data_IF_949429711134
#
_entry.id   IF_949429711134
#
_cell.length_a   1.000
_cell.length_b   1.000
_cell.length_c   1.000
_cell.angle_alpha   90.00
_cell.angle_beta   90.00
_cell.angle_gamma   90.00
#
_symmetry.space_group_name_H-M   'P 1'
#
loop_
_entity.id
_entity.type
_entity.pdbx_description
1 polymer ?
#
# COMPACT_ATOMS: atom_id res chain seq x y z
N UNK A 1 -16.40 -14.91 4.48
CA UNK A 1 -15.70 -14.73 5.34
C UNK A 1 -14.11 -13.77 4.71
N UNK A 2 -14.37 -12.34 4.37
CA UNK A 2 -12.98 -12.13 3.89
C UNK A 2 -11.56 -12.41 4.06
N UNK A 3 -10.46 -12.64 3.49
CA UNK A 3 -9.20 -12.76 3.77
C UNK A 3 -9.07 -12.23 5.33
N UNK A 4 -8.17 -12.49 6.07
CA UNK A 4 -7.79 -11.81 7.19
C UNK A 4 -6.71 -10.91 7.17
N UNK A 5 -6.78 -9.66 7.31
CA UNK A 5 -5.79 -8.25 6.90
C UNK A 5 -4.54 -8.68 7.29
N UNK A 6 -4.21 -9.61 7.80
CA UNK A 6 -2.59 -10.34 7.82
C UNK A 6 -2.79 -10.58 6.42
N UNK A 7 -3.42 -11.42 5.86
CA UNK A 7 -2.84 -12.03 4.40
C UNK A 7 -3.25 -10.95 3.41
N UNK A 8 -3.97 -10.49 3.75
CA UNK A 8 -3.82 -8.97 2.75
C UNK A 8 -2.77 -8.04 3.14
N UNK A 9 -1.54 -7.82 3.87
CA UNK A 9 -0.48 -7.02 4.40
C UNK A 9 0.01 -7.99 3.85
N UNK A 10 0.78 -9.44 3.90
CA UNK A 10 1.27 -10.09 3.24
C UNK A 10 2.03 -9.83 1.59
N UNK A 11 0.58 -9.99 1.03
CA UNK A 11 0.23 -9.93 -0.53
C UNK A 11 0.60 -8.31 -0.60
N UNK A 12 0.28 -7.62 -0.35
CA UNK A 12 0.86 -6.21 -0.19
C UNK A 12 2.09 -6.17 -0.14
N UNK A 13 2.96 -6.75 1.14
CA UNK A 13 4.35 -6.74 1.11
C UNK A 13 5.24 -7.41 0.08
N UNK A 14 4.59 -8.27 -0.55
CA UNK A 14 4.79 -9.22 -1.77
C UNK A 14 5.17 -8.61 -3.00
N UNK A 15 4.11 -7.31 -3.16
CA UNK A 15 3.89 -6.57 -4.36
C UNK A 15 5.19 -5.22 -4.08
N UNK A 16 5.25 -4.86 -3.40
CA UNK A 16 5.85 -3.56 -2.81
C UNK A 16 7.46 -4.22 -2.92
N UNK A 17 7.66 -5.49 -2.62
CA UNK A 17 9.26 -5.86 -2.64
C UNK A 17 9.72 -6.03 -4.36
N UNK A 18 8.46 -6.87 -4.96
CA UNK A 18 8.52 -7.01 -6.39
C UNK A 18 8.82 -5.34 -7.14
N UNK A 19 7.78 -4.36 -6.30
CA UNK A 19 7.99 -3.15 -6.78
C UNK A 19 9.14 -2.19 -6.82
N UNK A 20 9.89 -2.40 -5.79
CA UNK A 20 11.24 -1.92 -5.22
C UNK A 20 12.73 -2.63 -6.34
N UNK A 21 12.49 -4.22 -6.63
CA UNK A 21 13.02 -4.63 -6.99
C UNK A 21 13.24 -4.17 -8.70
N UNK A 22 12.06 -4.12 -9.27
CA UNK A 22 11.71 -3.67 -10.28
C UNK A 22 12.51 -2.23 -10.97
N UNK A 23 12.00 -1.75 -10.15
CA UNK A 23 12.06 0.21 -9.41
C UNK A 23 13.83 0.03 -9.65
N UNK A 24 14.39 -0.27 -8.45
CA UNK A 24 16.03 -0.17 -8.71
C UNK A 24 16.68 -0.73 -10.15
N UNK A 25 16.45 -1.85 -10.39
CA UNK A 25 16.92 -2.59 -10.93
C UNK A 25 16.84 -1.68 -12.86
N UNK A 26 15.35 -0.90 -12.58
CA UNK A 26 15.48 0.14 -14.04
C UNK A 26 15.15 -0.72 -15.33
N UNK A 27 14.31 -2.54 -14.98
CA UNK A 27 14.20 -2.96 -16.50
C UNK A 27 12.86 -3.11 -16.43
N UNK A 28 12.31 -3.08 -15.69
CA UNK A 28 10.80 -2.86 -16.27
C UNK A 28 10.10 -1.81 -15.84
N UNK A 29 9.84 -0.12 -15.83
CA UNK A 29 9.36 0.44 -15.09
C UNK A 29 7.81 0.32 -14.61
N UNK A 30 7.14 0.05 -16.18
CA UNK A 30 5.82 -0.37 -15.97
C UNK A 30 5.67 -1.69 -14.85
N UNK A 31 6.51 -2.55 -15.16
CA UNK A 31 6.25 -3.60 -13.97
C UNK A 31 5.90 -2.81 -12.80
N UNK A 32 7.04 -1.93 -12.10
CA UNK A 32 6.94 -1.46 -11.14
C UNK A 32 6.38 -0.59 -10.80
N UNK A 33 5.78 0.40 -11.31
CA UNK A 33 4.12 1.35 -11.49
C UNK A 33 3.42 0.24 -11.05
N UNK A 34 2.66 -0.76 -11.87
CA UNK A 34 2.24 -2.04 -11.72
C UNK A 34 2.21 -2.17 -10.17
N UNK A 35 3.12 -3.10 -9.85
CA UNK A 35 3.15 -3.97 -8.76
C UNK A 35 3.06 -2.65 -7.12
N UNK A 36 3.32 -1.41 -7.14
CA UNK A 36 3.21 -0.50 -6.34
C UNK A 36 1.72 -0.04 -6.10
N UNK A 37 0.82 0.19 -7.16
CA UNK A 37 -0.30 0.64 -7.90
C UNK A 37 -1.24 -0.65 -6.87
N UNK A 38 -0.86 -2.12 -6.76
CA UNK A 38 -1.07 -3.26 -6.56
C UNK A 38 -1.16 -3.33 -4.71
N UNK A 39 0.04 -3.16 -4.46
CA UNK A 39 0.97 -2.77 -2.89
C UNK A 39 -0.34 -1.32 -2.29
N UNK A 40 -0.41 -0.56 -3.00
CA UNK A 40 -1.55 0.99 -2.66
C UNK A 40 -3.02 0.06 -2.12
N UNK A 41 -2.91 -0.54 -3.53
CA UNK A 41 -4.77 -1.05 -3.65
C UNK A 41 -4.94 -1.82 -1.88
N UNK A 42 -3.86 -3.12 -1.74
CA UNK A 42 -4.47 -3.86 -0.61
C UNK A 42 -3.98 -3.05 0.94
N UNK A 43 -3.08 -2.15 0.34
CA UNK A 43 -2.66 -0.98 1.86
C UNK A 43 -4.09 -0.04 2.33
N UNK A 44 -5.26 0.07 1.31
CA UNK A 44 -6.01 1.07 1.20
C UNK A 44 -6.87 0.22 1.92
N UNK A 45 -7.16 -1.13 1.56
CA UNK A 45 -8.26 -2.16 1.89
C UNK A 45 -7.70 -2.34 3.54
N UNK A 46 -6.67 -2.60 3.72
CA UNK A 46 -6.12 -3.11 4.86
C UNK A 46 -6.32 -2.13 6.14
N UNK A 47 -6.04 -0.65 5.86
CA UNK A 47 -6.26 0.50 6.43
C UNK A 47 -7.64 0.78 6.78
N UNK A 48 -8.59 0.37 5.87
CA UNK A 48 -10.06 0.71 5.78
C UNK A 48 -10.53 -0.04 7.24
N UNK A 49 -10.18 -1.26 6.86
CA UNK A 49 -10.92 -2.40 7.81
C UNK A 49 -10.21 -1.99 9.15
N UNK A 50 -8.87 -1.70 8.97
CA UNK A 50 -8.13 -1.43 10.43
C UNK A 50 -9.43 -0.19 11.28
N UNK A 51 -9.46 1.14 10.49
CA UNK A 51 -9.83 1.70 11.16
C UNK A 51 -11.68 1.20 11.43
N UNK A 52 -12.22 0.63 10.62
CA UNK A 52 -13.82 -0.21 11.34
C UNK A 52 -13.65 -0.83 12.31
N UNK A 53 -12.42 -2.12 12.35
CA UNK A 53 -12.44 -2.85 13.89
C UNK A 53 -12.06 -2.23 15.08
N UNK A 54 -11.50 -0.77 14.94
CA UNK A 54 -11.19 0.02 16.00
C UNK A 54 -12.53 1.02 16.60
N UNK A 55 -13.28 1.12 15.56
CA UNK A 55 -14.10 1.66 15.45
C UNK A 55 -15.27 0.88 16.60
N UNK A 56 -15.83 0.10 15.90
CA UNK A 56 -16.67 -1.21 16.04
C UNK A 56 -15.70 -1.79 18.11
N UNK A 57 -14.09 -1.57 18.23
CA UNK A 57 -14.02 -1.99 19.72
C UNK A 57 -13.94 -0.64 20.50
N UNK A 58 -14.74 -0.22 21.04
CA UNK A 58 -14.45 1.14 21.70
C UNK A 58 -14.11 0.68 23.20
N UNK A 59 -12.99 -0.56 23.40
CA UNK A 59 -12.29 -0.36 24.49
C UNK A 59 -10.74 -0.76 24.71
N UNK A 60 -10.51 0.55 25.39
CA UNK A 60 -9.61 0.17 26.30
C UNK A 60 -7.99 -0.64 25.73
N UNK A 61 -7.54 0.03 24.46
CA UNK A 61 -6.05 -0.35 24.24
C UNK A 61 -5.43 -0.14 22.94
N UNK A 62 -6.12 1.30 22.62
CA UNK A 62 -6.31 1.63 21.37
C UNK A 62 -5.18 2.43 20.78
N UNK A 63 -3.53 2.42 21.85
CA UNK A 63 -2.51 3.17 21.22
C UNK A 63 -1.57 1.94 19.59
N UNK A 64 -1.87 1.18 20.22
CA UNK A 64 -0.77 0.00 19.32
C UNK A 64 -1.19 -0.24 17.53
N UNK A 65 -3.23 -0.16 17.78
CA UNK A 65 -3.53 -0.23 16.68
C UNK A 65 -3.26 0.90 15.94
N UNK A 66 -3.39 2.32 16.66
CA UNK A 66 -3.63 3.51 15.69
C UNK A 66 -2.26 4.08 15.44
N UNK A 67 -1.22 3.67 15.91
CA UNK A 67 0.56 3.74 15.55
C UNK A 67 0.50 2.28 14.68
N UNK A 68 -0.36 1.23 14.20
CA UNK A 68 -0.23 0.77 13.08
C UNK A 68 -0.49 1.24 11.92
N UNK A 69 -2.16 1.89 11.98
CA UNK A 69 -2.52 1.99 11.34
C UNK A 69 -1.56 3.70 10.71
N UNK A 70 -1.08 4.39 11.70
CA UNK A 70 -0.38 5.10 10.99
C UNK A 70 0.61 5.19 10.15
N UNK A 71 1.84 4.15 10.73
CA UNK A 71 2.72 3.28 10.10
C UNK A 71 2.15 3.04 8.33
N UNK A 72 0.97 1.96 8.63
CA UNK A 72 0.36 1.59 7.01
C UNK A 72 -0.08 2.81 6.06
N UNK A 73 -0.55 4.23 6.66
CA UNK A 73 -0.77 5.37 5.99
C UNK A 73 0.46 5.61 5.30
N UNK A 74 1.69 5.78 6.56
CA UNK A 74 2.84 6.39 5.64
C UNK A 74 3.63 5.60 5.04
N UNK A 75 3.55 4.28 4.36
CA UNK A 75 3.91 3.33 4.02
C UNK A 75 3.38 3.27 2.68
N UNK A 76 1.87 3.55 2.57
CA UNK A 76 1.01 4.16 1.45
C UNK A 76 1.44 5.09 0.62
N UNK A 77 1.55 6.38 1.68
CA UNK A 77 1.47 7.53 0.84
C UNK A 77 3.24 7.64 0.19
N UNK A 78 4.49 6.58 1.48
CA UNK A 78 5.63 6.38 0.13
C UNK A 78 5.26 6.21 -1.27
N UNK A 79 4.46 5.00 -1.22
CA UNK A 79 4.42 4.47 -2.63
C UNK A 79 3.22 4.76 -3.85
N UNK A 80 2.81 6.11 -2.97
CA UNK A 80 1.72 6.99 -4.13
C UNK A 80 2.76 7.64 -4.85
N UNK A 81 3.96 8.10 -3.53
CA UNK A 81 4.65 9.54 -4.11
C UNK A 81 5.58 8.85 -4.90
N UNK A 82 6.28 7.49 -5.07
CA UNK A 82 7.11 6.86 -5.70
C UNK A 82 6.08 6.80 -7.19
N UNK A 83 5.10 6.45 -7.22
CA UNK A 83 4.47 5.83 -8.57
C UNK A 83 4.75 6.91 -9.00
N UNK A 84 4.01 8.40 -8.73
CA UNK A 84 4.01 10.19 -9.25
C UNK A 84 5.18 10.13 -9.86
N UNK A 85 6.35 9.77 -9.05
CA UNK A 85 7.78 10.20 -9.89
C UNK A 85 8.22 9.12 -11.19
N UNK A 86 7.73 8.09 -10.95
CA UNK A 86 8.04 7.13 -12.11
C UNK A 86 6.90 7.16 -13.12
N UNK A 87 5.79 7.94 -12.90
CA UNK A 87 4.68 7.61 -14.05
C UNK A 87 5.64 9.35 -14.81
N UNK A 88 5.76 10.14 -14.15
CA UNK A 88 6.26 11.47 -14.80
C UNK A 88 7.65 11.20 -15.38
N UNK A 89 8.33 10.05 -14.80
CA UNK A 89 9.66 9.69 -15.83
C UNK A 89 9.53 9.19 -17.11
N UNK A 90 8.69 8.06 -16.82
CA UNK A 90 7.92 7.06 -17.83
C UNK A 90 7.15 7.70 -18.90
N UNK A 91 6.46 9.27 -18.66
CA UNK A 91 5.49 9.39 -19.00
C UNK A 91 4.16 9.17 -19.72
N UNK A 92 3.95 8.33 -18.32
CA UNK A 92 2.68 7.34 -18.37
C UNK A 92 1.64 8.03 -17.34
N UNK A 93 0.24 7.91 -17.26
CA UNK A 93 -0.36 8.14 -16.83
C UNK A 93 -0.32 7.64 -15.34
N UNK A 94 -0.92 7.98 -14.49
CA UNK A 94 -1.13 7.24 -12.92
C UNK A 94 -2.19 5.96 -13.07
N UNK A 95 -2.00 5.04 -12.37
CA UNK A 95 -2.99 3.88 -12.35
C UNK A 95 -3.95 4.56 -11.49
N UNK A 96 -5.16 4.15 -11.77
CA UNK A 96 -6.22 4.17 -10.78
C UNK A 96 -6.39 4.62 -9.37
N UNK A 97 -5.52 3.68 -8.64
CA UNK A 97 -5.01 3.22 -7.47
C UNK A 97 -4.35 4.29 -6.80
N UNK A 98 -3.02 5.10 -7.40
CA UNK A 98 -2.49 6.15 -7.13
C UNK A 98 -3.21 7.26 -7.32
N UNK A 99 -4.13 7.36 -7.62
CA UNK A 99 -5.21 8.60 -7.63
C UNK A 99 -5.88 8.70 -6.35
#
# INVERSE_FOLDING_TARGET
MGPAIENVLVVALGQARRAVELDTSGKDMTGAINAYARSLKLLNAAIASSIENSREERDVGDREKFEEVERLVAVRDSYRNRIEILCKACQVAPPAAAV
#
